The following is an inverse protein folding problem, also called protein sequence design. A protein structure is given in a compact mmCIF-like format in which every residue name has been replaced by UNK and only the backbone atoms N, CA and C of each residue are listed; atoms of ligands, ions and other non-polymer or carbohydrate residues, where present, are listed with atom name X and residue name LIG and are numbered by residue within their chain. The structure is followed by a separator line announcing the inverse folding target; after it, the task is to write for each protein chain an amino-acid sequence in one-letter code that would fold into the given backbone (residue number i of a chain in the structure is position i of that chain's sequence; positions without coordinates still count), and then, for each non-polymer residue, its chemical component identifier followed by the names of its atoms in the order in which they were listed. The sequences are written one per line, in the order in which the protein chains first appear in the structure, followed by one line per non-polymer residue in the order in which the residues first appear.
data_IF_936045355437
#
_entry.id   IF_936045355437
#
_cell.length_a   1.000
_cell.length_b   1.000
_cell.length_c   1.000
_cell.angle_alpha   90.00
_cell.angle_beta   90.00
_cell.angle_gamma   90.00
#
_symmetry.space_group_name_H-M   'P 1'
#
loop_
_entity.id
_entity.type
_entity.pdbx_description
1 polymer ?
#
# COMPACT_ATOMS: atom_id res chain seq x y z
N UNK A 1 -19.58 -3.81 -4.15
CA UNK A 1 -17.94 -4.05 -4.68
C UNK A 1 -17.45 -2.54 -5.18
N UNK A 2 -16.22 -2.77 -4.03
CA UNK A 2 -15.74 -2.65 -2.64
C UNK A 2 -14.20 -1.69 -2.61
N UNK A 3 -14.29 -0.67 -2.49
CA UNK A 3 -12.54 0.53 -1.90
C UNK A 3 -11.49 -0.72 -2.26
N UNK A 4 -11.06 -0.55 -3.06
CA UNK A 4 -10.06 -1.77 -3.01
C UNK A 4 -8.75 -0.97 -2.19
N UNK A 5 -7.89 -1.18 -2.83
CA UNK A 5 -6.46 -0.20 -2.25
C UNK A 5 -6.86 1.18 -1.69
N UNK A 6 -8.14 1.64 -1.89
CA UNK A 6 -8.96 2.78 -1.63
C UNK A 6 -9.45 2.76 0.03
N UNK A 7 -9.79 1.12 0.15
CA UNK A 7 -9.90 1.23 1.64
C UNK A 7 -8.79 1.15 2.79
N UNK A 8 -7.61 1.39 2.25
CA UNK A 8 -6.79 1.23 2.82
C UNK A 8 -6.76 3.15 3.40
N UNK A 9 -6.65 2.91 5.14
CA UNK A 9 -7.20 4.58 6.11
C UNK A 9 -5.41 4.56 6.80
N UNK A 10 -4.35 4.17 6.47
CA UNK A 10 -3.07 4.27 6.53
C UNK A 10 -3.25 3.97 8.27
N UNK A 11 -3.72 2.88 8.96
CA UNK A 11 -3.61 2.85 10.41
C UNK A 11 -2.78 1.87 10.71
N UNK A 12 -1.52 1.57 10.04
CA UNK A 12 -0.11 0.95 10.01
C UNK A 12 0.00 -0.22 11.33
N UNK A 13 -1.12 -0.68 11.21
CA UNK A 13 -1.25 -2.18 11.88
C UNK A 13 -0.85 -3.32 11.12
N UNK A 14 -0.84 -3.13 9.89
CA UNK A 14 -0.31 -4.40 9.16
C UNK A 14 1.14 -4.11 8.73
N UNK A 15 2.13 -2.94 9.11
CA UNK A 15 3.39 -2.83 8.76
C UNK A 15 3.75 -3.51 10.60
N UNK A 16 3.36 -3.27 11.28
CA UNK A 16 3.41 -3.49 12.37
C UNK A 16 3.28 -4.86 13.19
N UNK A 17 2.12 -5.88 12.21
CA UNK A 17 2.08 -7.24 12.70
C UNK A 17 2.78 -7.73 11.40
N UNK A 18 3.59 -7.55 10.79
CA UNK A 18 5.11 -8.44 9.59
C UNK A 18 5.53 -8.60 10.08
N UNK A 19 5.43 -10.20 10.59
CA UNK A 19 6.94 -11.09 11.23
C UNK A 19 7.80 -11.30 10.05
N UNK A 20 7.77 -10.45 8.96
CA UNK A 20 9.16 -10.19 8.03
C UNK A 20 9.15 -9.00 7.89
N UNK A 21 8.74 -8.17 8.68
CA UNK A 21 9.43 -6.96 8.72
C UNK A 21 9.35 -5.93 6.88
N UNK A 22 7.92 -6.13 7.05
CA UNK A 22 7.77 -5.91 5.23
C UNK A 22 6.82 -4.46 5.65
N UNK A 23 7.10 -3.58 5.07
CA UNK A 23 6.20 -2.13 5.10
C UNK A 23 5.43 -1.80 4.24
N UNK A 24 3.92 -2.85 4.67
CA UNK A 24 3.28 -2.76 3.87
C UNK A 24 2.42 -1.65 3.62
N UNK A 25 2.13 -0.60 4.41
CA UNK A 25 1.33 0.42 4.25
C UNK A 25 2.25 1.30 3.36
N UNK A 26 3.64 1.78 2.89
CA UNK A 26 5.10 1.90 2.20
C UNK A 26 4.26 1.41 0.58
N UNK A 27 4.11 0.01 0.58
CA UNK A 27 4.10 -0.86 -0.39
C UNK A 27 2.41 -0.66 -0.74
N UNK A 28 1.42 -0.37 -0.13
CA UNK A 28 0.20 0.15 -0.71
C UNK A 28 0.17 1.88 -0.86
N UNK A 29 0.95 2.46 -0.32
CA UNK A 29 1.08 3.96 -0.64
C UNK A 29 1.78 3.79 -2.21
N UNK A 30 2.62 3.17 -3.14
CA UNK A 30 3.36 2.89 -3.93
C UNK A 30 2.13 2.52 -4.93
N UNK A 31 1.49 1.80 -4.70
CA UNK A 31 0.25 1.06 -5.40
C UNK A 31 -0.61 2.22 -5.48
N UNK A 32 -0.95 2.84 -4.78
CA UNK A 32 -1.97 4.18 -4.56
C UNK A 32 -1.22 4.99 -5.96
N UNK A 33 0.23 5.79 -5.81
CA UNK A 33 0.92 6.34 -6.66
C UNK A 33 0.66 5.79 -7.91
N UNK A 34 1.77 4.97 -8.31
CA UNK A 34 1.08 3.84 -9.84
C UNK A 34 0.04 4.22 -10.64
N UNK A 35 -1.50 3.78 -9.65
CA UNK A 35 -2.77 3.83 -10.70
C UNK A 35 -3.27 5.24 -9.97
N UNK A 36 -2.43 6.44 -9.40
CA UNK A 36 -3.09 7.83 -9.66
C UNK A 36 -1.85 7.96 -10.89
N UNK A 37 -0.67 7.84 -11.40
CA UNK A 37 0.28 8.12 -12.42
C UNK A 37 0.43 7.63 -13.45
N UNK A 38 -0.50 6.45 -13.37
CA UNK A 38 -0.25 5.25 -14.54
C UNK A 38 1.28 4.83 -14.41
N UNK A 39 1.88 4.84 -13.76
CA UNK A 39 3.18 4.60 -13.57
C UNK A 39 4.04 3.37 -12.74
N UNK A 40 4.02 2.30 -13.14
CA UNK A 40 4.70 1.53 -11.87
C UNK A 40 6.19 1.50 -12.01
N UNK A 41 6.48 1.86 -10.51
CA UNK A 41 8.36 1.60 -10.31
C UNK A 41 8.69 0.37 -9.69
N UNK A 42 9.83 0.10 -10.56
CA UNK A 42 9.82 -1.38 -10.83
C UNK A 42 11.27 -1.31 -10.06
N UNK A 43 11.75 -0.29 -9.77
CA UNK A 43 13.48 0.07 -9.62
C UNK A 43 13.54 -0.40 -8.03
#
# INVERSE_FOLDING_TARGET
QGTGVWACRTAFNCTEACPRDIHITKAIAEVKRALTTGRVDYT
#
